data_IF_693006806100
#
_entry.id   IF_693006806100
#
_cell.length_a   1.000
_cell.length_b   1.000
_cell.length_c   1.000
_cell.angle_alpha   90.00
_cell.angle_beta   90.00
_cell.angle_gamma   90.00
#
_symmetry.space_group_name_H-M   'P 1'
#
loop_
_entity.id
_entity.type
_entity.pdbx_description
1 polymer ?
#
# COMPACT_ATOMS: atom_id res chain seq x y z
N UNK A 1 9.08 17.93 15.05
CA UNK A 1 7.89 17.31 14.17
C UNK A 1 8.24 16.75 12.47
N UNK A 2 8.24 15.76 12.24
CA UNK A 2 8.60 15.50 10.72
C UNK A 2 7.67 16.36 9.71
N UNK A 3 8.53 16.73 8.53
CA UNK A 3 8.01 17.39 7.67
C UNK A 3 6.51 16.59 7.36
N UNK A 4 5.64 17.53 6.87
CA UNK A 4 4.75 17.09 5.91
C UNK A 4 5.14 16.91 4.46
N UNK A 5 4.04 15.57 3.91
CA UNK A 5 4.48 15.43 2.61
C UNK A 5 3.05 15.74 1.25
N UNK A 6 3.80 16.53 0.41
CA UNK A 6 2.78 16.63 -0.51
C UNK A 6 3.14 16.13 -1.91
N UNK A 7 2.03 15.53 -2.60
CA UNK A 7 2.11 14.98 -4.09
C UNK A 7 2.35 15.78 -5.15
N UNK A 8 3.29 15.97 -5.78
CA UNK A 8 3.42 16.32 -7.10
C UNK A 8 4.08 15.76 -8.41
N UNK A 9 2.92 16.28 -9.66
CA UNK A 9 3.42 15.63 -11.09
C UNK A 9 4.72 15.63 -11.56
N UNK A 10 5.72 16.82 -10.91
CA UNK A 10 6.77 17.24 -11.51
C UNK A 10 7.74 18.10 -10.24
N UNK A 11 9.05 18.08 -11.07
CA UNK A 11 10.12 18.55 -9.94
C UNK A 11 10.68 19.79 -10.30
N UNK A 12 10.22 20.41 -11.35
CA UNK A 12 10.51 21.42 -12.21
C UNK A 12 10.63 22.98 -11.40
N UNK A 13 11.89 23.07 -10.67
CA UNK A 13 11.59 24.06 -9.86
C UNK A 13 12.93 25.35 -10.49
N UNK A 14 12.52 26.82 -10.66
CA UNK A 14 13.25 27.79 -11.37
C UNK A 14 14.65 27.49 -10.88
N UNK A 15 14.79 28.61 -11.62
CA UNK A 15 16.69 28.49 -11.84
C UNK A 15 17.43 28.63 -10.57
N UNK A 16 16.36 29.59 -9.49
CA UNK A 16 17.10 29.92 -8.28
C UNK A 16 16.23 28.18 -6.99
N UNK A 17 15.57 27.57 -7.21
CA UNK A 17 14.98 26.30 -6.49
C UNK A 17 13.83 26.76 -6.17
N UNK A 18 13.23 27.94 -6.99
CA UNK A 18 11.57 28.42 -6.25
C UNK A 18 10.85 27.28 -6.95
N UNK A 19 10.12 26.37 -6.44
CA UNK A 19 8.72 25.60 -6.64
C UNK A 19 7.61 26.13 -6.12
N UNK A 20 6.51 25.91 -7.00
CA UNK A 20 5.21 26.39 -6.72
C UNK A 20 4.38 25.39 -6.48
N UNK A 21 3.61 25.10 -5.45
CA UNK A 21 2.91 23.80 -5.17
C UNK A 21 1.30 24.45 -4.90
N UNK A 22 0.57 24.38 -6.45
CA UNK A 22 -0.65 24.77 -6.71
C UNK A 22 -1.82 23.56 -6.42
N UNK A 23 -2.97 23.98 -6.69
CA UNK A 23 -3.99 23.10 -7.09
C UNK A 23 -4.87 22.59 -5.65
N UNK A 24 -5.18 21.43 -5.34
CA UNK A 24 -5.67 20.35 -4.26
C UNK A 24 -4.25 20.65 -3.11
N UNK A 25 -3.08 20.10 -3.71
CA UNK A 25 -2.04 20.13 -2.27
C UNK A 25 -2.00 21.97 -2.36
N UNK A 26 -1.92 22.50 -2.85
CA UNK A 26 -1.34 23.80 -2.55
C UNK A 26 -2.23 24.66 -1.68
N UNK A 27 -3.35 23.98 -1.73
CA UNK A 27 -5.00 24.84 -0.76
C UNK A 27 -4.95 23.71 0.65
N UNK A 28 -4.54 22.14 0.69
CA UNK A 28 -4.17 21.90 1.96
C UNK A 28 -2.99 22.25 2.11
N UNK A 29 -1.73 22.51 1.83
CA UNK A 29 -0.86 23.30 2.58
C UNK A 29 -0.78 24.32 2.84
N UNK A 30 -2.02 25.51 2.78
CA UNK A 30 -1.93 26.96 2.78
C UNK A 30 -3.42 26.79 3.95
N UNK A 31 -4.29 26.31 3.54
CA UNK A 31 -5.53 26.79 3.92
C UNK A 31 -5.75 25.51 5.22
N UNK A 32 -5.26 24.34 4.84
CA UNK A 32 -5.70 23.39 5.92
C UNK A 32 -4.39 23.31 7.17
N UNK A 33 -3.08 22.72 6.59
CA UNK A 33 -2.08 22.78 7.02
C UNK A 33 -1.63 23.86 7.74
N UNK A 34 -1.43 25.01 6.93
CA UNK A 34 -1.18 26.16 7.58
C UNK A 34 0.09 26.95 7.86
N UNK A 35 0.68 26.46 7.02
CA UNK A 35 2.49 25.97 6.98
C UNK A 35 2.72 27.48 6.70
N UNK A 36 3.81 27.98 7.53
CA UNK A 36 4.45 29.13 7.68
C UNK A 36 5.78 29.20 6.69
N UNK A 37 6.30 30.71 6.26
CA UNK A 37 7.63 31.00 6.02
C UNK A 37 8.53 30.14 6.81
N UNK A 38 9.62 29.02 6.59
CA UNK A 38 10.92 28.96 7.51
C UNK A 38 10.07 27.17 7.55
N UNK A 39 9.31 26.55 7.56
CA UNK A 39 8.78 25.52 7.66
C UNK A 39 8.93 24.40 6.90
N UNK A 40 9.95 23.05 7.29
CA UNK A 40 10.23 22.56 6.14
C UNK A 40 8.81 21.64 5.74
N UNK A 41 9.34 20.98 4.34
CA UNK A 41 7.70 20.41 3.45
C UNK A 41 8.88 19.28 2.94
N UNK A 42 8.00 18.64 2.57
CA UNK A 42 8.71 17.17 1.27
C UNK A 42 7.60 17.04 0.17
N UNK A 43 8.35 17.39 -1.03
CA UNK A 43 7.33 17.11 -2.50
C UNK A 43 7.53 15.48 -2.89
N UNK A 44 6.90 14.75 -3.22
CA UNK A 44 7.09 13.68 -3.45
C UNK A 44 6.18 13.23 -5.07
N UNK A 45 6.77 12.37 -5.63
CA UNK A 45 5.82 12.02 -6.31
C UNK A 45 5.12 10.65 -6.81
N UNK A 46 5.19 9.80 -4.65
CA UNK A 46 4.77 9.03 -4.55
C UNK A 46 5.21 7.65 -5.22
N UNK A 47 6.39 7.62 -6.02
CA UNK A 47 7.04 6.57 -6.58
C UNK A 47 8.66 6.56 -6.05
N UNK A 48 8.86 7.43 -4.65
CA UNK A 48 10.11 7.21 -4.40
C UNK A 48 10.55 8.41 -4.90
N UNK A 49 11.22 9.15 -5.72
CA UNK A 49 11.11 10.38 -5.78
C UNK A 49 11.28 11.65 -4.81
N UNK A 50 11.51 11.91 -4.19
CA UNK A 50 11.24 13.71 -3.51
C UNK A 50 12.43 14.06 -3.64
N UNK A 51 11.72 15.67 -2.72
CA UNK A 51 12.64 16.25 -2.63
C UNK A 51 12.11 17.11 -1.03
N UNK A 52 13.25 17.35 -0.60
CA UNK A 52 12.99 18.43 0.77
C UNK A 52 13.11 19.28 0.90
N UNK A 53 12.53 20.79 1.12
CA UNK A 53 12.12 21.91 0.40
C UNK A 53 11.87 22.98 2.27
N UNK A 54 12.03 23.99 2.13
CA UNK A 54 11.65 25.14 2.90
C UNK A 54 10.35 25.65 2.43
N UNK A 55 9.56 25.98 3.12
CA UNK A 55 8.55 27.07 3.07
C UNK A 55 9.01 28.42 3.06
N UNK A 56 9.12 29.25 1.50
CA UNK A 56 9.48 30.17 1.20
C UNK A 56 8.45 31.28 1.84
N UNK A 57 7.42 31.54 1.05
CA UNK A 57 5.71 32.39 0.93
C UNK A 57 4.65 31.65 1.07
N UNK A 58 3.63 31.92 1.17
CA UNK A 58 2.34 31.68 1.14
C UNK A 58 1.55 32.72 0.03
N UNK A 59 0.76 32.51 -1.52
CA UNK A 59 0.77 33.28 -2.18
C UNK A 59 -1.06 32.81 -1.93
N UNK A 60 -2.13 34.01 -1.68
CA UNK A 60 -3.88 33.46 -1.49
C UNK A 60 -3.71 32.30 -0.38
N UNK A 61 -5.08 31.66 -0.97
CA UNK A 61 -5.41 30.62 0.05
C UNK A 61 -5.10 28.94 -0.69
N UNK A 62 -4.13 29.10 -1.63
CA UNK A 62 -3.87 27.80 -2.11
C UNK A 62 -2.62 27.77 -3.12
N UNK A 63 -1.97 28.61 -3.16
CA UNK A 63 -0.53 28.47 -3.75
C UNK A 63 0.58 28.48 -2.71
N UNK A 64 1.55 27.47 -1.84
CA UNK A 64 2.56 27.46 -1.63
C UNK A 64 4.28 27.81 -2.45
N UNK A 65 4.81 28.66 -1.93
CA UNK A 65 6.11 28.62 -2.53
C UNK A 65 6.81 27.41 -1.49
N UNK A 66 8.03 27.34 -2.26
CA UNK A 66 9.00 26.85 -1.54
C UNK A 66 10.37 27.00 -2.25
N UNK A 67 11.66 26.73 -1.43
CA UNK A 67 12.52 26.35 -2.19
C UNK A 67 12.73 25.13 -2.24
N UNK A 68 13.41 24.23 -3.32
CA UNK A 68 13.12 23.02 -3.32
C UNK A 68 15.28 22.69 -3.64
N UNK A 69 15.56 22.24 -3.02
CA UNK A 69 17.20 22.11 -3.09
C UNK A 69 17.29 20.69 -4.23
N UNK A 70 17.64 19.67 -3.73
CA UNK A 70 17.77 18.57 -4.91
C UNK A 70 16.65 17.53 -4.66
N UNK A 71 15.96 16.85 -5.92
CA UNK A 71 15.46 15.58 -6.26
C UNK A 71 16.36 14.45 -5.82
N UNK A 72 16.10 13.65 -4.44
CA UNK A 72 16.49 12.15 -4.03
C UNK A 72 15.34 10.95 -4.92
N UNK A 73 15.88 10.11 -5.20
CA UNK A 73 15.60 8.75 -4.75
C UNK A 73 15.26 7.99 -4.31
N UNK A 74 14.50 7.59 -3.35
CA UNK A 74 14.57 6.40 -2.85
C UNK A 74 14.92 4.75 -3.03
N UNK A 75 15.88 4.02 -3.09
CA UNK A 75 15.93 2.66 -3.35
C UNK A 75 14.03 1.83 -3.40
N UNK A 76 13.83 0.77 -4.29
CA UNK A 76 12.80 0.10 -3.34
C UNK A 76 13.31 -0.62 -2.65
N UNK A 77 12.20 -1.24 -2.13
CA UNK A 77 12.44 -1.92 -0.51
C UNK A 77 13.02 -3.32 -0.85
N UNK A 78 13.74 -4.41 -0.48
CA UNK A 78 14.06 -5.68 -0.56
C UNK A 78 13.49 -6.41 0.86
N UNK A 79 12.69 -7.61 0.89
CA UNK A 79 11.91 -8.21 -0.91
C UNK A 79 10.50 -7.23 -0.41
N UNK A 80 10.80 -7.12 -1.83
CA UNK A 80 8.55 -6.91 -2.20
C UNK A 80 7.93 -7.76 -1.47
N UNK A 81 6.80 -6.37 -0.99
CA UNK A 81 5.65 -7.42 -0.02
C UNK A 81 4.39 -6.99 -1.19
N UNK A 82 4.03 -7.55 -1.79
CA UNK A 82 2.47 -7.35 -2.38
C UNK A 82 1.19 -8.39 -1.27
N UNK A 83 0.45 -7.69 -0.97
CA UNK A 83 -0.93 -8.49 -0.34
C UNK A 83 -1.88 -8.56 -1.44
N UNK A 84 -2.59 -9.72 -2.14
CA UNK A 84 -3.67 -9.85 -2.39
C UNK A 84 -4.61 -10.04 -1.36
N UNK A 85 -5.59 -8.91 -1.33
CA UNK A 85 -6.71 -8.43 -0.35
C UNK A 85 -8.15 -8.47 -1.29
N UNK A 86 -8.66 -9.33 -1.23
CA UNK A 86 -9.98 -10.05 -1.52
C UNK A 86 -11.04 -8.78 -0.85
N UNK A 87 -12.35 -8.61 -1.96
CA UNK A 87 -13.51 -7.45 -1.85
C UNK A 87 -13.67 -7.80 -0.83
N UNK A 88 -13.72 -7.05 0.80
CA UNK A 88 -14.75 -6.87 1.65
C UNK A 88 -15.78 -6.47 1.82
N UNK A 89 -16.67 -6.52 2.25
CA UNK A 89 -17.91 -5.88 2.50
C UNK A 89 -17.83 -4.35 3.04
N UNK A 90 -18.50 -3.30 2.38
CA UNK A 90 -18.39 -1.96 3.16
C UNK A 90 -16.80 -1.08 3.11
N UNK A 91 -16.86 0.07 4.42
CA UNK A 91 -15.56 0.20 4.53
C UNK A 91 -14.24 -0.39 4.96
N UNK A 92 -14.58 -1.44 4.76
CA UNK A 92 -13.24 -2.41 5.80
C UNK A 92 -12.13 -2.76 4.67
N UNK A 93 -12.49 -2.23 3.01
CA UNK A 93 -11.50 -2.34 1.96
C UNK A 93 -10.63 -1.05 2.44
N UNK A 94 -10.80 0.04 2.21
CA UNK A 94 -10.22 1.37 2.62
C UNK A 94 -9.23 1.10 3.84
N UNK A 95 -10.25 0.47 5.19
CA UNK A 95 -9.60 0.22 6.08
C UNK A 95 -8.02 -0.61 6.11
N UNK A 96 -8.31 -1.09 5.21
CA UNK A 96 -7.40 -2.50 5.01
C UNK A 96 -5.78 -1.90 3.81
N UNK A 97 -6.66 -1.25 3.06
CA UNK A 97 -5.46 -0.38 2.34
C UNK A 97 -5.06 1.11 3.26
N UNK A 98 -5.29 1.29 3.73
CA UNK A 98 -5.17 2.16 5.06
C UNK A 98 -3.56 1.74 5.69
N UNK A 99 -4.33 0.60 6.66
CA UNK A 99 -3.47 0.37 7.83
C UNK A 99 -2.43 -0.74 6.78
N UNK A 100 -2.39 -1.20 5.80
CA UNK A 100 -1.06 -1.92 4.75
C UNK A 100 -0.63 -1.01 4.20
N UNK A 101 -1.08 0.56 3.91
CA UNK A 101 0.14 1.13 3.43
C UNK A 101 0.53 2.17 4.74
N UNK A 102 0.34 1.71 5.54
CA UNK A 102 0.55 2.91 6.85
C UNK A 102 2.22 1.92 7.43
N UNK A 103 1.53 0.18 7.16
CA UNK A 103 2.57 -0.22 7.42
C UNK A 103 3.90 -0.55 7.02
N UNK A 104 3.77 -0.30 5.48
CA UNK A 104 5.01 -0.61 4.50
C UNK A 104 4.52 -1.47 3.40
N UNK A 105 3.68 -2.00 2.91
CA UNK A 105 3.10 -2.90 1.97
C UNK A 105 3.48 -2.12 0.68
N UNK A 106 4.10 -2.27 -0.37
CA UNK A 106 4.46 -2.15 -1.81
C UNK A 106 3.60 -2.14 -2.79
N UNK A 107 2.52 -3.20 -2.85
CA UNK A 107 1.76 -3.20 -3.94
C UNK A 107 0.14 -4.14 -2.87
N UNK A 108 -1.22 -3.55 -2.94
CA UNK A 108 -2.16 -3.68 -3.22
C UNK A 108 -2.84 -4.69 -4.25
N UNK A 109 -2.96 -5.97 -4.45
CA UNK A 109 -3.63 -6.74 -5.42
C UNK A 109 -5.48 -6.56 -4.99
N UNK A 110 -6.64 -5.88 -5.64
CA UNK A 110 -8.01 -6.52 -5.12
C UNK A 110 -8.45 -7.63 -5.72
N UNK A 111 -8.62 -8.60 -4.89
CA UNK A 111 -9.24 -9.56 -5.50
C UNK A 111 -10.54 -10.06 -5.87
N UNK A 112 -11.43 -10.56 -6.34
CA UNK A 112 -12.71 -11.09 -6.85
C UNK A 112 -12.25 -12.57 -6.40
N UNK A 113 -12.95 -12.77 -5.32
CA UNK A 113 -12.65 -14.29 -4.75
C UNK A 113 -14.46 -14.81 -4.73
N UNK A 114 -14.42 -16.38 -5.03
CA UNK A 114 -15.44 -17.01 -5.12
C UNK A 114 -16.79 -16.37 -4.16
N UNK A 115 -15.90 -16.54 -2.83
CA UNK A 115 -17.23 -15.93 -1.34
C UNK A 115 -17.22 -14.76 -1.32
N UNK A 116 -16.96 -14.27 -2.26
CA UNK A 116 -16.63 -12.61 -1.73
C UNK A 116 -18.16 -11.89 -2.05
N UNK A 117 -19.17 -10.97 -1.13
CA UNK A 117 -20.30 -10.67 -1.50
C UNK A 117 -19.99 -9.24 -2.32
N UNK A 118 -19.25 -8.45 -2.36
CA UNK A 118 -18.88 -7.44 -3.14
C UNK A 118 -18.67 -7.78 -4.38
N UNK A 119 -19.39 -7.24 -5.00
CA UNK A 119 -18.93 -7.27 -6.85
C UNK A 119 -18.41 -5.80 -7.34
N UNK A 120 -17.04 -5.64 -7.87
CA UNK A 120 -17.04 -4.60 -8.59
C UNK A 120 -17.19 -4.69 -10.19
N UNK A 121 -18.20 -4.39 -10.25
CA UNK A 121 -18.46 -4.10 -12.16
C UNK A 121 -19.06 -2.98 -12.72
N UNK A 122 -18.82 -2.79 -13.65
CA UNK A 122 -18.63 -1.58 -14.22
C UNK A 122 -18.19 0.02 -13.48
N UNK A 123 -18.79 0.64 -13.70
CA UNK A 123 -18.71 2.19 -13.42
C UNK A 123 -18.01 2.13 -11.60
N UNK A 124 -19.01 1.41 -11.20
CA UNK A 124 -18.98 1.49 -9.39
C UNK A 124 -17.99 0.27 -9.20
N UNK A 125 -17.60 -0.71 -10.23
CA UNK A 125 -15.90 -1.22 -9.72
C UNK A 125 -14.86 -0.24 -9.62
N UNK A 126 -15.22 0.48 -10.66
CA UNK A 126 -14.16 1.84 -11.48
C UNK A 126 -14.00 2.92 -10.04
N UNK A 127 -15.36 3.12 -9.85
CA UNK A 127 -15.15 4.36 -8.45
C UNK A 127 -14.36 3.27 -7.19
N UNK A 128 -15.06 2.23 -6.80
CA UNK A 128 -14.43 1.77 -5.63
C UNK A 128 -12.88 1.39 -5.74
N UNK A 129 -12.49 1.23 -6.81
CA UNK A 129 -10.91 1.05 -7.03
C UNK A 129 -9.98 2.34 -6.88
N UNK A 130 -10.39 3.43 -7.78
CA UNK A 130 -10.06 4.84 -7.64
C UNK A 130 -10.44 5.46 -6.34
N UNK A 131 -11.26 4.65 -5.48
CA UNK A 131 -11.58 5.28 -3.71
C UNK A 131 -10.20 4.46 -2.57
N UNK A 132 -9.86 3.32 -2.76
CA UNK A 132 -8.82 2.08 -2.47
C UNK A 132 -7.61 3.02 -3.32
N UNK A 133 -7.25 3.85 -4.39
CA UNK A 133 -6.13 4.20 -4.63
C UNK A 133 -6.08 5.54 -4.24
N UNK A 134 -7.56 6.59 -4.00
CA UNK A 134 -6.99 7.57 -3.51
C UNK A 134 -6.65 7.33 -1.57
N UNK A 135 -7.62 6.35 -0.92
CA UNK A 135 -7.13 6.06 0.51
C UNK A 135 -5.24 5.64 0.49
N UNK A 136 -4.70 4.58 -0.46
CA UNK A 136 -3.24 4.69 -0.54
C UNK A 136 -2.18 5.63 -0.58
N UNK A 137 -3.09 6.62 -1.80
CA UNK A 137 -2.20 8.06 -1.57
C UNK A 137 -2.28 9.05 -0.82
N UNK A 138 -3.27 9.28 0.39
CA UNK A 138 -3.71 9.68 1.61
C UNK A 138 -3.36 9.12 2.65
N UNK A 139 -3.17 7.90 2.90
CA UNK A 139 -2.37 7.32 3.96
C UNK A 139 -1.27 7.50 3.76
N UNK A 140 -0.52 7.07 2.68
CA UNK A 140 1.10 7.76 2.34
C UNK A 140 1.53 8.82 3.09
N UNK A 141 1.01 10.05 2.27
CA UNK A 141 0.81 10.93 2.75
C UNK A 141 1.12 11.53 4.31
N UNK A 142 -0.08 10.50 5.17
CA UNK A 142 0.14 10.91 6.40
C UNK A 142 1.13 9.88 6.87
N UNK A 143 1.59 8.65 6.47
CA UNK A 143 3.02 8.35 7.02
C UNK A 143 3.88 8.50 6.64
N UNK A 144 4.32 9.36 5.61
CA UNK A 144 5.20 10.20 5.68
C UNK A 144 6.02 9.15 4.64
N UNK A 145 5.72 8.44 3.75
CA UNK A 145 6.33 8.11 3.10
C UNK A 145 6.47 8.58 1.30
N UNK A 146 7.56 8.31 0.39
CA UNK A 146 7.64 9.06 -0.73
C UNK A 146 7.90 8.21 -1.64
N UNK A 147 7.76 6.63 -1.20
CA UNK A 147 6.93 5.38 -1.98
C UNK A 147 5.73 5.10 -1.46
N UNK A 148 4.37 5.07 -2.32
CA UNK A 148 3.37 4.52 -1.93
C UNK A 148 2.90 3.36 -2.18
N UNK A 149 2.10 2.47 -2.00
CA UNK A 149 1.72 1.23 -2.58
C UNK A 149 1.03 1.02 -3.95
N UNK A 150 1.37 0.42 -4.79
CA UNK A 150 0.84 0.35 -6.01
C UNK A 150 -0.87 -0.40 -6.10
N UNK A 151 -1.81 -0.01 -5.62
CA UNK A 151 -2.84 -0.66 -5.92
C UNK A 151 -3.66 -0.91 -7.47
N UNK A 152 -3.22 -2.07 -7.80
CA UNK A 152 -3.55 -2.85 -9.18
C UNK A 152 -4.94 -2.82 -9.34
N UNK A 153 -4.93 -3.63 -10.77
CA UNK A 153 -7.07 -3.89 -11.10
C UNK A 153 -7.10 -4.80 -10.59
N UNK A 154 -8.54 -5.05 -10.01
CA UNK A 154 -9.05 -6.15 -9.46
C UNK A 154 -8.49 -7.02 -10.13
N UNK A 155 -8.22 -7.87 -9.79
CA UNK A 155 -8.05 -9.79 -10.63
C UNK A 155 -9.23 -10.41 -9.83
N UNK A 156 -8.84 -11.75 -11.21
CA UNK A 156 -9.86 -12.60 -11.11
C UNK A 156 -8.70 -14.16 -10.23
N UNK A 157 -9.31 -15.52 -9.52
CA UNK A 157 -8.83 -16.08 -9.02
C UNK A 157 -7.82 -16.93 -9.63
N UNK A 158 -7.79 -16.69 -11.09
CA UNK A 158 -6.79 -17.20 -11.74
C UNK A 158 -5.57 -16.43 -12.28
N UNK A 159 -6.27 -15.22 -12.20
CA UNK A 159 -4.89 -14.29 -12.12
C UNK A 159 -4.10 -13.71 -10.97
N UNK A 160 -4.72 -14.15 -10.46
CA UNK A 160 -4.24 -14.07 -8.65
C UNK A 160 -3.15 -15.29 -8.59
N UNK A 161 -3.44 -16.45 -9.38
CA UNK A 161 -2.60 -18.12 -9.34
C UNK A 161 -1.95 -17.67 -10.02
N UNK A 162 -1.74 -17.50 -11.35
CA UNK A 162 -0.83 -16.37 -11.87
C UNK A 162 0.28 -15.87 -11.01
N UNK A 163 -0.10 -14.78 -10.68
CA UNK A 163 0.83 -13.67 -10.05
C UNK A 163 1.68 -14.62 -8.98
N UNK A 164 1.07 -15.86 -7.96
CA UNK A 164 0.97 -16.17 -7.14
C UNK A 164 2.83 -17.66 -7.68
N UNK A 165 2.13 -17.45 -8.81
CA UNK A 165 3.61 -18.78 -9.83
C UNK A 165 4.72 -18.38 -9.83
N UNK A 166 4.70 -16.94 -9.64
CA UNK A 166 5.86 -15.86 -10.21
C UNK A 166 6.85 -15.64 -8.54
N UNK A 167 6.49 -15.39 -7.52
CA UNK A 167 6.75 -15.27 -5.91
C UNK A 167 7.72 -16.16 -5.71
N UNK A 168 8.61 -15.71 -5.23
CA UNK A 168 9.70 -16.15 -4.22
C UNK A 168 9.26 -16.71 -3.33
N UNK A 169 8.23 -15.88 -2.82
CA UNK A 169 6.95 -16.49 -1.41
C UNK A 169 5.46 -16.15 -1.69
N UNK A 170 4.87 -17.34 -2.04
CA UNK A 170 3.14 -17.06 -2.28
C UNK A 170 2.98 -18.10 -0.88
N UNK A 171 2.09 -16.90 -0.09
CA UNK A 171 1.23 -16.82 1.45
C UNK A 171 -0.01 -16.90 1.30
N UNK A 172 -0.93 -17.89 1.26
CA UNK A 172 -2.26 -18.05 1.75
C UNK A 172 -2.17 -17.88 3.24
N UNK A 173 -2.95 -17.11 3.43
CA UNK A 173 -3.58 -16.64 5.23
C UNK A 173 -4.84 -17.44 5.52
N UNK A 174 -4.67 -18.48 5.91
CA UNK A 174 -5.81 -19.49 5.97
C UNK A 174 -5.73 -19.93 7.47
N UNK A 175 -7.01 -19.67 8.07
CA UNK A 175 -7.41 -20.14 9.49
C UNK A 175 -7.67 -21.56 10.06
N UNK A 176 -7.87 -22.06 9.04
CA UNK A 176 -8.47 -23.40 9.09
C UNK A 176 -6.93 -24.30 9.10
N UNK A 177 -7.04 -24.50 10.71
CA UNK A 177 -5.02 -25.29 11.21
C UNK A 177 -5.45 -27.20 10.36
N UNK A 178 -6.52 -27.67 9.96
CA UNK A 178 -6.70 -29.01 9.42
C UNK A 178 -6.15 -29.05 8.33
N UNK A 179 -6.14 -27.57 7.61
CA UNK A 179 -5.87 -27.92 6.25
C UNK A 179 -4.12 -28.04 6.25
N UNK A 180 -3.55 -28.51 7.41
CA UNK A 180 -2.17 -28.53 7.32
C UNK A 180 -1.22 -27.38 7.22
N UNK A 181 -1.87 -26.22 7.73
CA UNK A 181 -1.14 -24.74 7.50
C UNK A 181 0.20 -24.64 8.82
N UNK A 182 0.75 -24.27 8.01
CA UNK A 182 2.18 -23.51 8.61
C UNK A 182 2.32 -22.38 9.26
N UNK A 183 2.54 -22.31 10.83
CA UNK A 183 2.59 -20.89 11.31
C UNK A 183 3.40 -19.84 11.03
N UNK A 184 2.77 -18.38 10.27
CA UNK A 184 3.35 -17.50 9.68
C UNK A 184 4.61 -17.21 10.18
N UNK A 185 4.42 -17.06 11.53
CA UNK A 185 5.98 -16.33 12.24
C UNK A 185 7.04 -17.46 12.09
N UNK A 186 6.85 -18.84 11.70
CA UNK A 186 7.99 -19.40 11.69
C UNK A 186 8.64 -19.42 10.11
N UNK A 187 7.57 -18.93 9.00
CA UNK A 187 7.48 -19.20 7.82
C UNK A 187 9.30 -18.70 7.04
N UNK A 188 10.08 -19.72 6.24
CA UNK A 188 11.35 -19.15 5.65
C UNK A 188 11.06 -18.27 4.57
N UNK A 189 10.94 -17.17 4.80
CA UNK A 189 11.34 -15.84 3.94
C UNK A 189 12.80 -15.45 3.05
N UNK A 190 12.37 -15.12 1.81
CA UNK A 190 13.40 -14.96 1.25
C UNK A 190 14.20 -13.59 1.22
N UNK A 191 15.08 -13.56 1.07
CA UNK A 191 16.18 -11.95 1.59
C UNK A 191 15.44 -11.00 0.28
N UNK A 192 15.62 -11.31 -0.60
CA UNK A 192 15.31 -10.57 -1.99
C UNK A 192 14.08 -11.07 -2.75
N UNK A 193 13.72 -10.53 -3.98
CA UNK A 193 12.31 -11.07 -4.94
C UNK A 193 11.16 -10.15 -4.16
N UNK A 194 10.31 -11.27 -4.73
CA UNK A 194 8.57 -11.12 -3.97
C UNK A 194 7.98 -11.78 -3.35
N UNK A 195 7.97 -11.42 -1.93
CA UNK A 195 6.67 -11.94 -1.28
C UNK A 195 5.36 -11.74 -1.73
N UNK A 196 4.20 -12.55 -1.82
CA UNK A 196 2.97 -12.24 -1.79
C UNK A 196 1.97 -13.15 -0.91
N UNK A 197 1.32 -12.16 -0.23
CA UNK A 197 -0.04 -13.04 0.46
C UNK A 197 -0.90 -12.50 0.12
N UNK A 198 -2.06 -13.75 0.18
CA UNK A 198 -3.37 -13.79 0.05
C UNK A 198 -4.32 -13.59 1.31
N UNK A 199 -4.78 -12.68 1.27
CA UNK A 199 -6.08 -12.13 2.42
C UNK A 199 -7.60 -12.78 1.52
N UNK A 200 -7.95 -13.56 2.45
CA UNK A 200 -9.45 -14.57 2.22
C UNK A 200 -10.78 -13.52 2.26
N UNK A 201 -11.57 -13.16 1.84
CA UNK A 201 -12.88 -12.66 2.21
C UNK A 201 -13.42 -13.06 3.31
N UNK A 202 -14.54 -12.60 3.80
CA UNK A 202 -15.61 -12.89 5.34
C UNK A 202 -16.29 -14.04 5.34
N UNK A 203 -16.43 -14.39 4.19
CA UNK A 203 -16.81 -16.13 4.23
C UNK A 203 -15.41 -17.18 3.81
N UNK A 204 -14.30 -16.25 4.44
CA UNK A 204 -12.92 -17.21 3.78
C UNK A 204 -12.50 -17.96 2.04
N UNK A 205 -11.24 -18.55 2.16
CA UNK A 205 -10.98 -18.85 1.29
C UNK A 205 -11.52 -20.35 0.38
N UNK A 206 -12.23 -20.73 -0.67
CA UNK A 206 -12.75 -21.75 -0.74
C UNK A 206 -12.05 -23.06 -1.27
N UNK A 207 -12.40 -24.37 -1.18
CA UNK A 207 -11.03 -25.04 -1.07
C UNK A 207 -10.89 -25.30 -2.31
N UNK A 208 -11.57 -24.95 -3.62
CA UNK A 208 -10.89 -24.85 -4.90
C UNK A 208 -9.57 -23.81 -5.06
N UNK A 209 -10.44 -22.64 -4.33
CA UNK A 209 -9.15 -21.62 -4.34
C UNK A 209 -7.88 -21.94 -3.82
N UNK A 210 -7.95 -22.46 -2.66
CA UNK A 210 -6.70 -22.79 -1.73
C UNK A 210 -5.83 -23.96 -2.55
N UNK A 211 -6.94 -24.84 -3.26
CA UNK A 211 -6.08 -25.84 -4.39
C UNK A 211 -5.75 -25.30 -5.92
N UNK A 212 -5.86 -24.26 -6.37
CA UNK A 212 -5.60 -23.64 -7.32
C UNK A 212 -4.19 -22.84 -6.75
N UNK A 213 -4.43 -22.06 -6.02
CA UNK A 213 -2.97 -21.35 -5.32
C UNK A 213 -2.34 -22.48 -5.15
N UNK A 214 -1.92 -23.11 -4.00
CA UNK A 214 -1.17 -24.79 -4.04
C UNK A 214 -0.73 -25.14 -5.25
N UNK A 215 -1.17 -25.41 -5.78
CA UNK A 215 -1.04 -25.91 -7.56
C UNK A 215 -0.34 -25.00 -8.42
N UNK A 216 -0.30 -23.63 -8.13
CA UNK A 216 0.48 -22.47 -8.23
C UNK A 216 2.08 -22.03 -7.64
N UNK A 217 1.70 -22.98 -6.52
CA UNK A 217 3.02 -22.72 -5.88
C UNK A 217 2.93 -22.35 -4.06
N UNK A 218 1.92 -21.82 -4.30
CA UNK A 218 1.66 -21.11 -2.79
C UNK A 218 1.61 -22.39 -1.72
N UNK A 219 2.03 -21.74 -0.02
CA UNK A 219 1.78 -22.37 0.71
C UNK A 219 0.66 -21.69 1.81
N UNK A 220 -0.13 -22.43 2.34
CA UNK A 220 -1.13 -22.03 3.71
C UNK A 220 -0.20 -22.00 4.74
N UNK A 221 -0.97 -20.37 5.48
CA UNK A 221 -0.39 -20.00 6.81
C UNK A 221 -1.25 -19.59 7.43
N UNK A 222 -1.23 -19.86 9.35
CA UNK A 222 -2.44 -19.45 10.02
C UNK A 222 -1.37 -18.28 11.00
N UNK A 223 -2.04 -17.43 10.87
CA UNK A 223 -1.43 -16.02 12.02
C UNK A 223 -2.17 -16.35 13.15
N UNK A 224 -1.35 -17.09 14.04
CA UNK A 224 -2.14 -17.49 15.59
C UNK A 224 -3.28 -18.38 15.71
N UNK A 225 -3.84 -18.58 17.12
CA UNK A 225 -4.41 -19.30 17.46
C UNK A 225 -6.14 -18.35 16.91
N UNK A 226 -6.01 -17.06 16.82
CA UNK A 226 -7.35 -16.40 16.46
C UNK A 226 -7.69 -16.46 15.11
N UNK A 227 -8.60 -16.10 14.93
CA UNK A 227 -8.91 -15.52 13.41
C UNK A 227 -8.70 -14.30 12.92
N UNK A 228 -8.14 -13.86 12.86
CA UNK A 228 -7.72 -12.33 12.24
C UNK A 228 -8.88 -12.07 11.16
N UNK A 229 -9.54 -10.37 11.06
CA UNK A 229 -10.26 -10.13 10.24
C UNK A 229 -9.65 -9.85 8.69
N UNK A 230 -10.66 -9.83 7.89
CA UNK A 230 -10.07 -9.34 6.62
C UNK A 230 -9.02 -8.07 6.62
N UNK A 231 -9.61 -7.24 7.24
CA UNK A 231 -9.47 -5.88 7.22
C UNK A 231 -7.83 -5.94 7.73
N UNK A 232 -7.55 -6.83 8.94
CA UNK A 232 -6.58 -6.88 9.56
C UNK A 232 -5.08 -7.76 9.31
N UNK A 233 -5.56 -8.75 8.82
CA UNK A 233 -4.49 -9.96 8.79
C UNK A 233 -3.63 -9.65 7.54
N UNK A 234 -4.19 -8.80 6.52
CA UNK A 234 -2.73 -8.13 6.22
C UNK A 234 -1.87 -7.07 6.33
N UNK A 235 -1.96 -6.69 7.08
CA UNK A 235 -1.22 -5.96 7.90
C UNK A 235 -0.88 -6.32 9.07
N UNK A 236 -1.12 -7.51 9.82
CA UNK A 236 -0.08 -7.97 10.81
C UNK A 236 0.86 -9.06 10.21
N UNK A 237 0.50 -10.07 9.18
CA UNK A 237 1.49 -10.46 8.30
C UNK A 237 2.41 -9.43 7.72
N UNK A 238 2.19 -8.00 7.13
CA UNK A 238 3.36 -7.55 6.81
C UNK A 238 4.14 -7.03 7.92
N UNK A 239 3.31 -6.50 9.07
CA UNK A 239 4.70 -6.48 10.67
C UNK A 239 5.62 -7.27 10.81
N UNK A 240 4.68 -8.82 10.75
CA UNK A 240 5.78 -9.70 10.31
C UNK A 240 6.71 -9.84 9.88
N UNK A 241 6.14 -9.77 8.27
CA UNK A 241 7.59 -10.02 7.15
C UNK A 241 8.15 -8.93 7.74
N UNK A 242 7.86 -7.57 7.71
CA UNK A 242 9.14 -6.43 8.02
C UNK A 242 10.18 -6.49 8.98
N UNK A 243 9.66 -7.45 10.09
CA UNK A 243 10.26 -7.61 11.32
C UNK A 243 11.21 -8.47 11.08
N UNK A 244 10.82 -9.57 10.30
CA UNK A 244 11.91 -10.47 9.58
C UNK A 244 12.89 -10.39 8.54
N UNK A 245 12.50 -9.79 7.42
CA UNK A 245 13.80 -9.37 6.38
C UNK A 245 14.50 -8.37 6.38
N UNK A 246 14.52 -7.79 7.73
CA UNK A 246 15.61 -6.78 8.14
C UNK A 246 15.06 -4.82 7.43
N UNK A 247 13.69 -5.13 6.75
CA UNK A 247 12.92 -3.76 6.47
C UNK A 247 12.91 -2.87 7.60
N UNK A 248 12.70 -3.66 8.98
CA UNK A 248 12.69 -2.50 10.27
C UNK A 248 13.84 -2.70 10.82
N UNK A 249 15.00 -3.38 10.60
CA UNK A 249 16.54 -2.92 11.41
C UNK A 249 17.07 -1.70 10.99
#
# INVERSE_FOLDING_TARGET
MTAPVFVVEHFDAGGDGRYVLDGPEGRHAVSVKRLRPGEDVVLTDGAGRYAECVVLDTEGKDRLVVRMDSVTEEPAEEPRITVVQALPKGDRGELAVETMTETGVDAIVPWAASRCITQWKGDRGAKSLAKWRATAREAGKQSRRVRFPDVADAMTTKQVAALLAKADLAAVLHEDTELGTEPFATADLPADGEIVLVVGPEGGISPEEVALFTGAGARTFHLGRTVLRTSTAGTVATALLLARTGRWS
#
